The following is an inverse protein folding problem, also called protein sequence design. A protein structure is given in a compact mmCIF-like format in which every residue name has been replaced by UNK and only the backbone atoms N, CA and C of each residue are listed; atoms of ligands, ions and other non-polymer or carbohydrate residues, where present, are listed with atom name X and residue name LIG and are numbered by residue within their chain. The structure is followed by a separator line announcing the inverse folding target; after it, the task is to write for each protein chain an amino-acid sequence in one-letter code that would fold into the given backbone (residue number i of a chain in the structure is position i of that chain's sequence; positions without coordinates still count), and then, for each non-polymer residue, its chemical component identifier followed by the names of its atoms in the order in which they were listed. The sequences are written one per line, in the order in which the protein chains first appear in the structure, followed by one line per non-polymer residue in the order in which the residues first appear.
data_IF_296785964564
#
_entry.id   IF_296785964564
#
_cell.length_a   1.000
_cell.length_b   1.000
_cell.length_c   1.000
_cell.angle_alpha   90.00
_cell.angle_beta   90.00
_cell.angle_gamma   90.00
#
_symmetry.space_group_name_H-M   'P 1'
#
loop_
_entity.id
_entity.type
_entity.pdbx_description
1 polymer ?
#
# COMPACT_ATOMS: atom_id res chain seq x y z
N UNK A 1 5.83 5.17 -9.40
CA UNK A 1 5.85 3.48 -8.96
C UNK A 1 6.24 3.71 -7.94
N UNK A 2 5.78 2.56 -6.82
CA UNK A 2 6.68 1.91 -6.02
C UNK A 2 6.67 0.63 -6.07
N UNK A 3 7.97 -0.39 -6.11
CA UNK A 3 7.65 -1.44 -6.02
C UNK A 3 8.20 -2.31 -4.87
N UNK A 4 7.76 -2.76 -4.22
CA UNK A 4 7.85 -3.58 -2.85
C UNK A 4 7.85 -4.73 -2.95
N UNK A 5 8.60 -5.45 -2.16
CA UNK A 5 8.96 -6.97 -2.02
C UNK A 5 8.18 -7.08 -1.45
N UNK A 6 6.84 -7.94 -1.44
CA UNK A 6 6.30 -8.78 -0.65
C UNK A 6 6.58 -10.22 -0.14
N UNK A 7 6.63 -10.22 1.59
CA UNK A 7 7.06 -11.46 2.25
C UNK A 7 5.93 -12.80 1.95
N UNK A 8 7.26 -13.90 1.48
CA UNK A 8 5.83 -14.96 1.31
C UNK A 8 5.19 -15.68 2.36
N UNK A 9 4.11 -16.00 2.03
CA UNK A 9 3.50 -16.73 3.00
C UNK A 9 4.05 -18.35 3.68
N UNK A 10 4.92 -18.22 4.17
CA UNK A 10 5.05 -19.68 4.36
C UNK A 10 4.56 -20.62 5.14
N UNK A 11 3.41 -20.01 5.72
CA UNK A 11 2.43 -20.91 6.23
C UNK A 11 1.50 -22.07 4.96
N UNK A 12 1.10 -21.05 4.03
CA UNK A 12 0.57 -21.95 2.70
C UNK A 12 1.45 -22.97 2.04
N UNK A 13 3.06 -22.66 2.33
CA UNK A 13 3.82 -23.29 1.75
C UNK A 13 4.31 -24.96 2.53
N UNK A 14 3.65 -24.83 3.91
CA UNK A 14 3.53 -26.08 4.84
C UNK A 14 2.46 -26.88 4.51
N UNK A 15 1.80 -26.67 4.25
CA UNK A 15 0.13 -27.29 4.58
C UNK A 15 -0.28 -28.18 2.82
N UNK A 16 1.04 -27.85 1.84
CA UNK A 16 0.61 -29.16 0.97
C UNK A 16 1.53 -28.33 -0.30
N UNK A 17 1.74 -29.38 -1.32
CA UNK A 17 2.21 -29.15 -2.62
C UNK A 17 2.07 -27.94 -3.82
N UNK A 18 1.60 -27.60 -2.86
CA UNK A 18 0.52 -25.97 -3.59
C UNK A 18 2.20 -25.06 -3.54
N UNK A 19 3.20 -25.06 -4.41
CA UNK A 19 3.87 -24.54 -5.11
C UNK A 19 3.19 -23.20 -5.69
N UNK A 20 2.52 -22.84 -6.59
CA UNK A 20 1.55 -21.89 -6.51
C UNK A 20 1.22 -20.94 -5.33
N UNK A 21 0.34 -21.87 -4.91
CA UNK A 21 -0.05 -20.55 -3.27
C UNK A 21 1.10 -19.98 -2.81
N UNK A 22 2.67 -20.63 -2.55
CA UNK A 22 3.85 -19.52 -2.17
C UNK A 22 4.43 -18.69 -2.66
N UNK A 23 4.04 -18.28 -4.18
CA UNK A 23 3.93 -17.49 -4.43
C UNK A 23 2.83 -16.15 -4.92
N UNK A 24 1.90 -16.99 -4.40
CA UNK A 24 0.75 -15.87 -4.33
C UNK A 24 0.18 -15.25 -2.18
N UNK A 25 1.02 -14.04 -2.00
CA UNK A 25 0.47 -13.92 -0.34
C UNK A 25 -0.75 -12.49 -0.51
N UNK A 26 -1.56 -13.56 0.10
CA UNK A 26 -2.91 -12.22 0.55
C UNK A 26 -2.39 -11.26 2.07
N UNK A 27 -1.92 -10.13 1.24
CA UNK A 27 -2.31 -8.94 2.44
C UNK A 27 -3.36 -7.87 2.23
N UNK A 28 -3.02 -7.54 3.66
CA UNK A 28 -4.31 -6.02 3.72
C UNK A 28 -3.22 -4.80 3.11
N UNK A 29 -4.33 -3.89 2.35
CA UNK A 29 -3.99 -2.91 2.11
C UNK A 29 -3.15 -1.93 3.34
N UNK A 30 -3.32 -1.88 4.43
CA UNK A 30 -2.68 -1.80 5.43
C UNK A 30 -1.11 -2.02 5.71
N UNK A 31 -0.93 -3.64 5.27
CA UNK A 31 0.60 -4.24 4.97
C UNK A 31 1.26 -3.64 4.57
N UNK A 32 0.68 -3.87 3.05
CA UNK A 32 1.21 -3.35 1.32
C UNK A 32 1.13 -1.43 1.49
N UNK A 33 0.77 -1.00 2.27
CA UNK A 33 0.81 0.34 2.43
C UNK A 33 2.35 0.64 3.44
N UNK A 34 2.21 0.09 4.21
CA UNK A 34 3.89 -0.32 5.46
C UNK A 34 4.87 -0.32 4.96
N UNK A 35 4.77 -1.41 3.72
CA UNK A 35 5.79 -1.86 2.96
C UNK A 35 6.46 -0.49 1.99
N UNK A 36 4.99 -0.04 1.22
CA UNK A 36 5.76 0.51 0.37
C UNK A 36 5.95 2.14 0.95
N UNK A 37 5.69 2.44 2.18
CA UNK A 37 6.27 3.61 2.77
C UNK A 37 7.48 3.52 3.23
N UNK A 38 8.08 2.12 3.80
CA UNK A 38 9.46 2.22 4.51
C UNK A 38 10.39 1.93 3.13
N UNK A 39 9.54 1.36 1.70
CA UNK A 39 10.51 1.12 0.62
C UNK A 39 10.46 2.63 -0.02
N UNK A 40 9.94 3.86 0.32
CA UNK A 40 9.98 4.94 -0.23
C UNK A 40 10.84 6.14 0.44
N UNK A 41 11.06 5.84 1.93
CA UNK A 41 12.07 6.71 2.78
C UNK A 41 13.29 6.17 3.26
N UNK A 42 13.33 4.76 2.33
CA UNK A 42 14.32 3.59 2.85
C UNK A 42 14.05 2.94 3.87
N UNK A 43 14.98 1.32 3.72
CA UNK A 43 14.78 0.28 4.76
C UNK A 43 15.21 1.09 5.92
N UNK A 44 16.54 2.09 6.09
CA UNK A 44 16.96 2.00 7.41
C UNK A 44 16.46 3.70 7.94
N UNK A 45 15.45 4.11 7.27
CA UNK A 45 14.62 5.40 7.67
C UNK A 45 14.20 5.00 9.62
N UNK A 46 14.70 5.82 10.09
CA UNK A 46 14.21 6.20 11.40
C UNK A 46 12.91 5.67 11.67
N UNK A 47 12.36 5.08 12.84
CA UNK A 47 11.62 4.27 13.65
C UNK A 47 10.40 5.69 13.38
N UNK A 48 10.79 6.52 14.35
CA UNK A 48 9.60 7.80 13.97
C UNK A 48 9.44 8.24 12.89
N UNK A 49 10.47 8.39 12.06
CA UNK A 49 10.26 8.66 10.24
C UNK A 49 9.32 8.04 9.45
N UNK A 50 9.13 6.59 10.11
CA UNK A 50 8.32 5.53 9.62
C UNK A 50 6.93 5.81 9.72
N UNK A 51 6.68 5.69 11.44
CA UNK A 51 5.22 5.88 11.62
C UNK A 51 4.99 7.33 11.16
N UNK A 52 5.24 8.34 11.15
CA UNK A 52 4.40 9.70 10.29
C UNK A 52 4.30 9.36 9.96
N UNK A 53 5.27 9.06 8.40
CA UNK A 53 4.46 8.72 7.25
C UNK A 53 3.63 7.97 7.31
N UNK A 54 3.62 6.93 7.32
CA UNK A 54 2.47 6.13 7.59
C UNK A 54 1.63 5.99 8.21
N UNK A 55 1.27 6.74 9.48
CA UNK A 55 -0.03 7.40 9.58
C UNK A 55 -0.84 8.71 9.24
N UNK A 56 0.16 9.58 8.71
CA UNK A 56 -0.02 10.56 7.13
C UNK A 56 -0.49 9.95 6.04
N UNK A 57 0.08 8.55 5.72
CA UNK A 57 -0.36 8.23 4.68
C UNK A 57 -1.91 7.43 4.74
N UNK A 58 -2.33 6.88 6.36
CA UNK A 58 -3.28 6.32 6.56
C UNK A 58 -4.36 6.86 6.38
N UNK A 59 -4.35 8.28 7.22
CA UNK A 59 -5.34 9.39 7.37
C UNK A 59 -5.77 9.72 6.02
N UNK A 60 -4.50 9.89 5.36
CA UNK A 60 -4.99 10.48 3.81
C UNK A 60 -5.93 9.89 2.95
N UNK A 61 -5.64 8.56 3.21
CA UNK A 61 -6.35 7.05 2.23
C UNK A 61 -7.98 7.29 3.14
N UNK A 62 -8.02 7.08 4.29
CA UNK A 62 -9.28 7.24 5.01
C UNK A 62 -9.58 8.97 4.75
N UNK A 63 -9.64 9.47 4.72
CA UNK A 63 -10.22 11.01 4.06
C UNK A 63 -10.49 11.25 2.63
N UNK A 64 -10.06 10.33 2.04
CA UNK A 64 -10.14 10.11 0.38
C UNK A 64 -9.35 11.59 0.15
N UNK A 65 -8.46 11.57 0.62
CA UNK A 65 -7.40 12.63 -0.33
C UNK A 65 -6.72 12.28 -1.23
N UNK A 66 -6.21 10.68 -1.14
CA UNK A 66 -5.71 9.93 -2.47
C UNK A 66 -6.16 8.99 -2.38
N UNK A 67 -6.29 8.32 -3.01
CA UNK A 67 -6.31 6.97 -3.94
C UNK A 67 -5.51 6.44 -4.37
N UNK A 68 -5.32 4.59 -4.23
CA UNK A 68 -4.12 3.56 -3.87
C UNK A 68 -4.88 2.79 -4.80
N UNK A 69 -3.63 2.70 -6.07
CA UNK A 69 -3.71 0.79 -7.09
C UNK A 69 -2.40 0.13 -6.51
N UNK A 70 -2.85 -0.96 -6.45
CA UNK A 70 -1.97 -2.17 -6.07
C UNK A 70 -2.43 -3.22 -6.95
N UNK A 71 -1.03 -3.39 -7.86
CA UNK A 71 -0.74 -3.93 -9.57
C UNK A 71 -2.40 -3.62 -10.15
N UNK A 72 -2.07 -2.54 -10.37
CA UNK A 72 -3.53 -1.91 -11.13
C UNK A 72 -4.84 -1.74 -10.54
N UNK A 73 -4.87 -2.65 -9.80
CA UNK A 73 -5.99 -2.61 -8.78
C UNK A 73 -6.42 -1.52 -8.15
N UNK A 74 -7.51 -0.92 -7.58
CA UNK A 74 -7.99 0.48 -6.85
C UNK A 74 -8.55 -0.18 -5.64
N UNK A 75 -7.57 0.28 -4.66
CA UNK A 75 -7.98 0.07 -3.18
C UNK A 75 -8.47 1.50 -3.17
N UNK A 76 -9.54 1.31 -1.81
CA UNK A 76 -10.43 2.08 -1.49
C UNK A 76 -10.49 2.20 0.48
N UNK A 77 -10.37 0.54 0.99
CA UNK A 77 -10.42 0.50 2.22
C UNK A 77 -9.31 -0.07 2.85
N UNK A 78 -9.20 0.31 4.08
CA UNK A 78 -7.68 -0.56 4.48
C UNK A 78 -7.71 -1.74 4.80
N UNK A 79 -8.62 -2.06 5.27
CA UNK A 79 -9.62 -4.18 5.33
C UNK A 79 -9.40 -4.23 3.53
N UNK A 80 -8.81 -3.88 2.53
CA UNK A 80 -8.88 -4.82 1.26
C UNK A 80 -8.03 -5.25 1.69
N UNK A 81 -8.27 -7.02 1.45
CA UNK A 81 -7.23 -7.92 1.21
C UNK A 81 -6.79 -7.88 -0.39
N UNK A 82 -5.37 -7.78 -0.74
CA UNK A 82 -4.99 -7.93 -2.00
C UNK A 82 -3.88 -9.79 -2.17
N UNK A 83 -4.18 -10.37 -3.40
CA UNK A 83 -3.49 -11.20 -2.95
C UNK A 83 -2.47 -10.78 -4.46
N UNK A 84 -0.92 -10.42 -3.73
CA UNK A 84 0.18 -10.37 -4.47
C UNK A 84 1.20 -11.45 -4.80
N UNK A 85 1.94 -10.94 -5.95
CA UNK A 85 2.92 -12.19 -5.95
C UNK A 85 4.10 -11.99 -4.94
N UNK A 86 5.31 -12.07 -5.42
CA UNK A 86 6.62 -12.01 -4.97
C UNK A 86 7.07 -10.67 -4.91
N UNK A 87 6.29 -9.68 -5.78
CA UNK A 87 6.20 -8.52 -5.46
C UNK A 87 4.98 -7.99 -5.78
N UNK A 88 4.31 -6.25 -5.18
CA UNK A 88 3.55 -5.81 -6.01
C UNK A 88 3.85 -4.28 -6.25
N UNK A 89 3.29 -3.85 -6.89
CA UNK A 89 3.33 -2.73 -7.47
C UNK A 89 2.50 -1.43 -7.49
N UNK A 90 2.79 -0.20 -6.19
CA UNK A 90 2.03 0.31 -5.53
C UNK A 90 1.98 1.93 -6.34
N UNK A 91 0.70 2.60 -6.54
CA UNK A 91 1.05 3.61 -7.02
C UNK A 91 -0.46 4.56 -5.82
N UNK A 92 -0.02 6.08 -5.98
CA UNK A 92 -0.44 6.89 -5.22
C UNK A 92 -0.69 8.05 -6.20
N UNK A 93 -2.44 8.17 -5.83
CA UNK A 93 -3.13 9.69 -6.62
C UNK A 93 -3.60 10.38 -6.25
N UNK A 94 -3.28 11.56 -6.02
CA UNK A 94 -4.34 12.41 -5.54
C UNK A 94 -6.06 13.16 -5.84
N UNK A 95 -7.05 12.91 -5.07
CA UNK A 95 -7.91 12.74 -5.55
C UNK A 95 -8.34 14.39 -6.01
N UNK A 96 -8.75 14.24 -7.16
CA UNK A 96 -9.39 15.69 -7.96
C UNK A 96 -10.45 16.54 -7.13
N UNK A 97 -11.00 15.60 -5.80
CA UNK A 97 -12.17 16.71 -5.70
C UNK A 97 -11.59 17.88 -4.66
N UNK A 98 -10.61 17.37 -4.08
CA UNK A 98 -9.96 18.42 -3.34
C UNK A 98 -8.87 19.21 -4.03
N UNK A 99 -8.64 19.29 -4.83
CA UNK A 99 -7.94 20.15 -6.53
C UNK A 99 -8.33 20.81 -6.31
N UNK A 100 -9.57 21.03 -6.44
CA UNK A 100 -11.30 22.03 -7.02
C UNK A 100 -11.82 22.47 -5.30
N UNK A 101 -11.31 22.48 -4.47
CA UNK A 101 -11.67 23.18 -3.52
C UNK A 101 -10.30 23.91 -3.13
N UNK A 102 -9.37 23.39 -2.95
CA UNK A 102 -8.19 24.43 -2.93
C UNK A 102 -8.32 25.90 -3.85
N UNK A 103 -7.98 25.36 -5.30
CA UNK A 103 -8.45 26.25 -6.16
C UNK A 103 -9.61 26.95 -6.44
N UNK A 104 -10.42 26.83 -5.16
CA UNK A 104 -12.26 27.53 -5.32
C UNK A 104 -11.80 28.19 -3.86
N UNK A 105 -10.96 28.20 -3.68
CA UNK A 105 -10.98 29.03 -1.99
C UNK A 105 -9.35 30.02 -2.06
N UNK A 106 -8.92 30.36 -3.96
CA UNK A 106 -8.09 31.08 -4.40
C UNK A 106 -8.60 32.03 -5.46
N UNK A 107 -10.25 32.17 -5.15
CA UNK A 107 -10.78 32.81 -5.91
C UNK A 107 -12.16 33.70 -5.12
#
# INVERSE_FOLDING_TARGET
MIHVRVPLDLNAIADGDASAFALATPLSLVQILALAVRQSIGERAPRDLFERNFERTLAALDSGDITVTVDGRECRRLDDVIVCGTNASVRFFLSHARLSSIAAFFR
#
